data_IF_619305598168
#
_entry.id   IF_619305598168
#
_cell.length_a   1.000
_cell.length_b   1.000
_cell.length_c   1.000
_cell.angle_alpha   90.00
_cell.angle_beta   90.00
_cell.angle_gamma   90.00
#
_symmetry.space_group_name_H-M   'P 1'
#
loop_
_entity.id
_entity.type
_entity.pdbx_description
1 polymer ?
#
# COMPACT_ATOMS: atom_id res chain seq x y z
N UNK A 1 -17.00 30.29 -20.71
CA UNK A 1 -15.50 29.44 -21.73
C UNK A 1 -14.46 29.91 -21.17
N UNK A 2 -14.09 29.28 -19.64
CA UNK A 2 -12.71 29.45 -19.48
C UNK A 2 -12.25 27.99 -19.11
N UNK A 3 -11.18 27.51 -19.77
CA UNK A 3 -10.86 26.05 -19.69
C UNK A 3 -9.75 26.06 -18.39
N UNK A 4 -10.50 25.12 -17.30
CA UNK A 4 -9.41 25.01 -16.31
C UNK A 4 -8.13 23.99 -16.88
N UNK A 5 -7.18 24.23 -16.76
CA UNK A 5 -6.04 23.69 -17.40
C UNK A 5 -5.47 22.73 -16.11
N UNK A 6 -5.48 21.08 -15.56
CA UNK A 6 -5.53 20.40 -14.49
C UNK A 6 -3.84 20.14 -14.95
N UNK A 7 -3.28 20.47 -14.39
CA UNK A 7 -1.49 20.63 -14.34
C UNK A 7 -1.25 19.25 -13.64
N UNK A 8 -0.70 18.08 -14.51
CA UNK A 8 -0.01 16.67 -14.26
C UNK A 8 1.18 17.51 -13.73
N UNK A 9 1.43 16.90 -12.67
CA UNK A 9 2.74 16.82 -11.48
C UNK A 9 3.75 15.91 -12.01
N UNK A 10 3.96 15.65 -12.91
CA UNK A 10 5.41 14.39 -13.51
C UNK A 10 6.69 14.40 -12.71
N UNK A 11 6.95 13.96 -11.30
CA UNK A 11 7.72 13.47 -11.00
C UNK A 11 8.67 13.38 -11.61
N UNK A 12 10.22 14.02 -11.67
CA UNK A 12 11.22 14.07 -12.32
C UNK A 12 12.30 12.76 -11.14
N UNK A 13 12.55 11.97 -11.90
CA UNK A 13 13.64 11.21 -11.33
C UNK A 13 14.94 10.97 -12.20
N UNK A 14 15.86 11.60 -11.27
CA UNK A 14 17.36 11.83 -11.64
C UNK A 14 18.22 11.18 -11.15
N UNK A 15 18.59 10.67 -13.12
CA UNK A 15 19.44 9.08 -12.94
C UNK A 15 21.17 9.82 -13.11
N UNK A 16 22.18 9.46 -11.76
CA UNK A 16 23.31 9.23 -12.05
C UNK A 16 23.84 8.24 -12.10
N UNK A 17 24.60 8.01 -13.06
CA UNK A 17 25.62 6.50 -13.31
C UNK A 17 26.63 6.81 -13.10
N UNK A 18 27.36 5.82 -12.34
CA UNK A 18 28.30 5.30 -12.34
C UNK A 18 29.11 4.00 -12.20
N UNK A 19 29.41 3.48 -13.22
CA UNK A 19 30.75 2.54 -13.95
C UNK A 19 31.55 1.91 -13.05
N UNK A 20 31.27 0.79 -12.64
CA UNK A 20 32.33 -0.34 -12.51
C UNK A 20 31.87 -1.68 -12.78
N UNK A 21 32.24 -2.78 -13.40
CA UNK A 21 33.63 -3.57 -14.20
C UNK A 21 33.60 -4.85 -13.87
N UNK A 22 33.60 -5.77 -14.92
CA UNK A 22 33.63 -6.91 -14.76
C UNK A 22 34.97 -7.88 -13.90
N UNK A 23 34.68 -8.69 -13.17
CA UNK A 23 35.85 -9.62 -13.19
C UNK A 23 35.47 -10.98 -13.05
N UNK A 24 35.41 -12.10 -13.71
CA UNK A 24 35.43 -13.66 -13.85
C UNK A 24 36.58 -14.13 -12.77
N UNK A 25 36.62 -15.16 -12.38
CA UNK A 25 37.04 -16.77 -12.62
C UNK A 25 37.13 -17.56 -11.34
N UNK A 26 36.60 -18.60 -11.55
CA UNK A 26 36.72 -20.40 -10.95
C UNK A 26 37.57 -20.65 -10.05
N UNK A 27 36.87 -21.42 -9.57
CA UNK A 27 37.52 -23.00 -8.60
C UNK A 27 36.71 -23.70 -7.56
N UNK A 28 36.13 -24.43 -7.62
CA UNK A 28 36.69 -25.92 -7.39
C UNK A 28 36.19 -26.17 -5.97
N UNK A 29 36.52 -27.52 -5.07
CA UNK A 29 35.32 -28.25 -5.00
C UNK A 29 35.43 -28.41 -3.38
N UNK A 30 34.41 -28.96 -3.14
CA UNK A 30 34.04 -30.90 -2.74
C UNK A 30 33.58 -31.24 -2.31
N UNK A 31 32.53 -32.27 -2.32
CA UNK A 31 31.26 -33.40 -1.47
C UNK A 31 32.26 -34.00 -0.32
N UNK A 32 31.61 -34.49 0.78
CA UNK A 32 30.34 -34.92 0.97
C UNK A 32 30.08 -34.97 2.27
N UNK A 33 28.62 -35.24 2.45
CA UNK A 33 28.06 -36.41 3.72
C UNK A 33 27.99 -36.52 5.33
N UNK A 34 27.46 -36.61 6.09
CA UNK A 34 26.42 -37.04 6.63
C UNK A 34 25.66 -36.28 7.83
N UNK A 35 24.35 -36.24 8.27
CA UNK A 35 23.39 -36.46 8.57
C UNK A 35 23.21 -36.38 10.01
N UNK A 36 22.19 -35.51 10.91
CA UNK A 36 21.67 -35.42 12.31
C UNK A 36 21.57 -34.09 12.64
N UNK A 37 20.82 -33.51 12.30
CA UNK A 37 19.17 -33.36 12.16
C UNK A 37 18.74 -32.71 13.79
N UNK A 38 18.54 -31.44 13.91
CA UNK A 38 17.22 -30.69 14.88
C UNK A 38 16.68 -30.16 14.08
N UNK A 39 15.64 -29.96 13.65
CA UNK A 39 14.45 -29.38 13.19
C UNK A 39 14.24 -28.22 13.23
N UNK A 40 14.18 -27.15 12.25
CA UNK A 40 13.62 -26.15 11.83
C UNK A 40 12.10 -26.45 11.09
N UNK A 41 11.24 -25.85 12.01
CA UNK A 41 9.73 -25.95 11.79
C UNK A 41 9.60 -24.49 10.70
N UNK A 42 10.11 -25.28 9.26
CA UNK A 42 9.16 -24.67 8.27
C UNK A 42 7.65 -24.89 7.97
N UNK A 43 6.86 -24.57 9.07
CA UNK A 43 5.47 -24.48 8.64
C UNK A 43 5.23 -23.70 7.27
N UNK A 44 5.10 -24.43 5.74
CA UNK A 44 4.74 -24.10 5.20
C UNK A 44 3.02 -23.53 5.20
N UNK A 45 2.87 -22.20 5.00
CA UNK A 45 2.13 -21.48 5.11
C UNK A 45 1.15 -21.91 4.15
N UNK A 46 0.10 -22.30 3.98
CA UNK A 46 -1.00 -22.67 3.15
C UNK A 46 -1.42 -21.25 2.76
N UNK A 47 -1.24 -20.45 1.37
CA UNK A 47 -2.04 -19.32 1.43
C UNK A 47 -3.42 -19.36 1.98
N UNK A 48 -3.97 -19.37 3.02
CA UNK A 48 -5.02 -19.51 3.23
C UNK A 48 -5.92 -18.36 3.19
N UNK A 49 -6.07 -17.04 2.59
CA UNK A 49 -6.21 -16.21 1.66
C UNK A 49 -6.93 -16.73 0.28
N UNK A 50 -5.51 -17.12 -0.39
CA UNK A 50 -6.53 -17.60 -1.87
C UNK A 50 -8.20 -17.69 -1.93
N UNK A 51 -8.49 -18.40 -1.50
CA UNK A 51 -9.69 -19.03 -1.21
C UNK A 51 -11.20 -17.67 -0.76
N UNK A 52 -10.59 -17.17 -0.19
CA UNK A 52 -11.05 -15.93 0.65
C UNK A 52 -11.90 -15.39 -0.62
N UNK A 53 -13.09 -15.12 -0.38
CA UNK A 53 -14.06 -13.93 -1.72
C UNK A 53 -13.64 -12.77 -1.72
N UNK A 54 -13.64 -12.10 -2.71
CA UNK A 54 -13.81 -10.61 -2.74
C UNK A 54 -15.12 -9.98 -1.87
N UNK A 55 -14.21 -8.84 -1.31
CA UNK A 55 -14.89 -8.16 -0.59
C UNK A 55 -14.67 -8.77 1.17
N UNK A 56 -13.86 -10.02 1.60
CA UNK A 56 -13.75 -10.12 2.77
C UNK A 56 -12.69 -9.29 3.74
N UNK A 57 -11.97 -8.18 2.75
CA UNK A 57 -11.42 -7.24 3.51
C UNK A 57 -12.12 -6.51 4.24
N UNK A 58 -13.82 -5.79 4.44
CA UNK A 58 -14.05 -5.29 4.67
C UNK A 58 -15.01 -6.04 6.26
N UNK A 59 -14.52 -7.17 6.17
CA UNK A 59 -15.40 -7.88 7.60
C UNK A 59 -14.57 -7.67 8.47
N UNK A 60 -15.12 -7.50 9.60
CA UNK A 60 -14.43 -7.38 11.26
C UNK A 60 -13.53 -8.94 11.65
N UNK A 61 -12.00 -8.09 12.06
CA UNK A 61 -11.43 -9.20 12.26
C UNK A 61 -12.03 -10.61 13.33
N UNK A 62 -11.75 -11.73 13.18
CA UNK A 62 -12.11 -12.75 14.23
C UNK A 62 -11.16 -12.81 15.58
N UNK A 63 -12.21 -13.56 16.40
CA UNK A 63 -11.77 -13.54 17.85
C UNK A 63 -10.35 -14.19 17.37
N UNK A 64 -9.07 -12.90 18.07
CA UNK A 64 -7.79 -13.77 18.40
C UNK A 64 -7.58 -13.38 17.10
N UNK A 65 -7.76 -12.40 15.86
CA UNK A 65 -6.72 -12.30 14.91
C UNK A 65 -5.86 -10.87 15.89
N UNK A 66 -4.66 -11.18 15.12
CA UNK A 66 -3.77 -10.05 15.25
C UNK A 66 -4.24 -8.47 14.70
N UNK A 67 -4.60 -7.11 15.24
CA UNK A 67 -5.23 -5.98 14.69
C UNK A 67 -4.00 -5.19 14.90
N UNK A 68 -3.93 -3.90 14.24
CA UNK A 68 -3.33 -2.95 14.76
C UNK A 68 -4.08 -1.62 15.43
N UNK A 69 -3.61 -0.64 16.07
CA UNK A 69 -4.38 0.10 17.26
C UNK A 69 -3.06 1.32 16.42
N UNK A 70 -3.91 2.18 15.75
CA UNK A 70 -2.98 3.23 15.11
C UNK A 70 -3.26 4.25 16.13
N UNK A 71 -2.49 4.57 17.56
CA UNK A 71 -2.83 6.16 18.16
C UNK A 71 -2.84 7.48 17.45
N UNK A 72 -3.24 8.38 17.17
CA UNK A 72 -3.10 9.54 16.98
C UNK A 72 -3.56 10.91 17.68
N UNK A 73 -2.89 11.59 17.72
CA UNK A 73 -3.14 13.23 17.89
C UNK A 73 -4.60 13.44 17.30
N UNK A 74 -5.33 13.14 16.92
CA UNK A 74 -6.58 13.14 16.12
C UNK A 74 -7.36 12.38 16.37
N UNK A 75 -7.05 11.25 17.36
CA UNK A 75 -8.12 9.77 17.79
C UNK A 75 -7.05 8.14 17.10
N UNK A 76 -8.16 7.89 17.72
CA UNK A 76 -7.83 6.28 17.49
C UNK A 76 -8.57 5.37 16.17
N UNK A 77 -7.55 5.03 15.56
CA UNK A 77 -8.05 3.95 14.46
C UNK A 77 -7.78 2.64 14.99
N UNK A 78 -8.28 1.56 14.24
CA UNK A 78 -8.39 0.43 14.54
C UNK A 78 -8.33 -0.80 13.37
N UNK A 79 -6.91 -1.72 12.72
CA UNK A 79 -7.04 -1.97 11.69
C UNK A 79 -6.78 -3.68 11.74
N UNK A 80 -7.77 -4.40 10.57
CA UNK A 80 -7.42 -5.34 10.39
C UNK A 80 -5.97 -5.82 9.73
N UNK A 81 -5.26 -7.10 9.72
CA UNK A 81 -4.18 -7.47 9.00
C UNK A 81 -4.83 -8.17 7.73
N UNK A 82 -3.67 -8.57 7.02
CA UNK A 82 -3.75 -9.84 5.66
C UNK A 82 -2.46 -10.78 6.17
N UNK A 83 -2.54 -11.66 7.09
CA UNK A 83 -0.99 -11.46 6.90
C UNK A 83 -0.73 -13.24 5.92
N UNK A 84 -1.63 -13.68 5.33
CA UNK A 84 -1.67 -14.69 4.53
C UNK A 84 -1.80 -14.39 3.24
N UNK A 85 -2.45 -13.30 2.84
CA UNK A 85 -2.49 -12.71 1.63
C UNK A 85 -1.10 -11.58 1.07
N UNK A 86 -0.84 -11.47 2.54
CA UNK A 86 0.72 -9.98 2.40
C UNK A 86 1.74 -10.54 3.08
N UNK A 87 2.36 -11.64 3.56
CA UNK A 87 2.99 -12.20 4.50
C UNK A 87 4.06 -11.33 4.67
N UNK A 88 4.88 -10.60 3.48
CA UNK A 88 5.91 -9.50 4.09
C UNK A 88 6.01 -8.50 4.45
N UNK A 89 4.93 -7.83 4.07
CA UNK A 89 4.15 -6.65 4.30
C UNK A 89 3.91 -6.73 5.40
N UNK A 90 3.03 -7.40 5.84
CA UNK A 90 2.45 -7.52 7.19
C UNK A 90 3.66 -7.71 8.57
N UNK A 91 4.87 -8.48 7.99
CA UNK A 91 5.49 -8.92 8.81
C UNK A 91 6.25 -7.53 9.23
N UNK A 92 7.07 -6.88 7.88
CA UNK A 92 7.50 -5.78 8.26
C UNK A 92 6.52 -4.59 8.64
N UNK A 93 5.54 -4.64 8.49
CA UNK A 93 4.24 -3.57 9.53
C UNK A 93 4.55 -3.82 10.73
N UNK A 94 4.16 -5.08 10.90
CA UNK A 94 4.11 -5.45 12.62
C UNK A 94 5.37 -5.42 13.48
N UNK A 95 6.71 -5.46 13.14
CA UNK A 95 7.76 -5.62 13.68
C UNK A 95 8.24 -4.33 13.60
N UNK A 96 8.31 -3.62 12.83
CA UNK A 96 8.48 -2.30 12.94
C UNK A 96 7.66 -1.20 13.98
N UNK A 97 6.16 -1.71 13.92
CA UNK A 97 5.05 -1.61 14.67
C UNK A 97 5.54 -1.78 16.37
N UNK A 98 6.30 -3.00 16.48
CA UNK A 98 6.06 -3.33 17.87
C UNK A 98 7.42 -3.20 18.43
N UNK A 99 8.60 -2.62 17.69
CA UNK A 99 9.64 -1.71 17.77
C UNK A 99 9.68 -0.33 17.56
N UNK A 100 8.79 0.18 17.88
CA UNK A 100 8.39 1.56 18.10
C UNK A 100 8.89 2.57 17.23
N UNK A 101 8.84 1.74 15.84
CA UNK A 101 9.94 2.74 14.53
C UNK A 101 8.97 3.93 14.38
N UNK A 102 7.85 3.49 13.99
CA UNK A 102 6.53 4.62 14.00
C UNK A 102 6.18 5.77 15.25
N UNK A 103 6.65 6.48 15.93
CA UNK A 103 6.26 6.67 17.31
C UNK A 103 6.72 7.90 17.15
N UNK A 104 5.85 8.89 17.17
CA UNK A 104 6.27 10.65 16.67
C UNK A 104 6.07 10.75 15.74
N UNK A 105 6.54 9.71 14.72
CA UNK A 105 6.00 9.67 12.91
C UNK A 105 5.02 10.73 12.62
N UNK A 106 5.02 11.32 11.65
CA UNK A 106 3.40 12.38 10.88
C UNK A 106 3.31 11.42 9.91
N UNK A 107 1.77 12.28 9.48
CA UNK A 107 1.56 11.66 7.69
C UNK A 107 1.61 13.19 7.71
N UNK A 108 3.20 12.61 6.47
CA UNK A 108 3.75 14.11 5.67
C UNK A 108 2.49 14.24 4.73
N UNK A 109 2.11 13.61 4.07
CA UNK A 109 1.30 13.93 2.91
C UNK A 109 -0.42 13.46 3.09
N UNK A 110 -0.97 14.41 2.65
CA UNK A 110 -2.63 13.99 3.21
C UNK A 110 -3.27 14.85 1.81
N UNK A 111 -4.07 14.16 1.25
CA UNK A 111 -4.70 14.65 0.01
C UNK A 111 -6.66 14.16 0.17
N UNK A 112 -7.29 15.24 0.13
CA UNK A 112 -8.42 14.77 0.68
C UNK A 112 -9.20 14.51 -0.45
N UNK A 113 -10.33 13.34 0.05
CA UNK A 113 -10.39 12.31 -1.47
C UNK A 113 -9.72 11.46 -2.53
N UNK A 114 -8.74 11.14 -1.83
CA UNK A 114 -7.76 10.37 -1.65
C UNK A 114 -7.24 9.35 -1.09
N UNK A 115 -5.73 9.83 0.29
CA UNK A 115 -5.34 9.14 0.95
C UNK A 115 -4.69 9.68 1.66
N UNK A 116 -4.31 9.69 3.15
CA UNK A 116 -3.47 10.15 4.15
C UNK A 116 -1.81 9.27 4.03
N UNK A 117 -0.89 9.42 4.18
CA UNK A 117 0.27 8.82 3.94
C UNK A 117 1.20 9.03 5.42
N UNK A 118 1.96 7.88 5.88
CA UNK A 118 3.08 8.05 7.19
C UNK A 118 3.67 7.28 6.71
N UNK A 119 4.96 6.76 7.61
CA UNK A 119 5.64 5.98 7.71
C UNK A 119 7.07 6.18 7.40
N UNK A 120 7.48 7.72 7.23
CA UNK A 120 8.76 8.14 7.07
C UNK A 120 9.52 8.75 8.30
N UNK A 121 10.31 8.28 8.59
CA UNK A 121 10.89 8.81 9.75
C UNK A 121 11.22 10.20 9.80
N UNK A 122 11.54 10.39 8.31
CA UNK A 122 12.12 11.71 7.75
C UNK A 122 11.34 12.90 7.97
N UNK A 123 9.70 12.68 7.80
CA UNK A 123 8.75 13.22 7.05
C UNK A 123 8.72 14.18 5.69
N UNK A 124 9.87 13.67 4.75
CA UNK A 124 9.95 14.27 3.64
C UNK A 124 9.29 13.54 2.00
N UNK A 125 8.99 11.84 2.89
CA UNK A 125 8.13 11.54 1.76
C UNK A 125 9.23 10.41 0.89
N UNK A 126 10.78 10.54 1.17
CA UNK A 126 11.76 10.03 0.53
C UNK A 126 12.31 9.20 1.47
N UNK A 127 12.23 8.96 2.90
CA UNK A 127 13.08 8.33 3.84
C UNK A 127 12.20 6.78 4.20
N UNK A 128 12.67 6.03 5.10
CA UNK A 128 12.35 4.69 5.68
C UNK A 128 13.11 3.71 5.13
N UNK A 129 12.78 2.48 5.75
CA UNK A 129 13.47 1.23 5.78
C UNK A 129 12.89 0.05 6.29
N UNK A 130 12.44 -0.89 5.44
CA UNK A 130 12.15 -2.22 6.07
C UNK A 130 13.41 -3.23 7.17
N UNK A 131 12.44 -3.89 7.65
CA UNK A 131 13.05 -4.70 8.83
C UNK A 131 14.14 -5.24 8.40
N UNK A 132 14.53 -5.61 6.70
CA UNK A 132 15.54 -6.18 6.01
C UNK A 132 16.88 -5.01 5.46
N UNK A 133 16.16 -4.20 6.36
CA UNK A 133 17.59 -2.88 5.64
C UNK A 133 16.62 -1.78 5.01
N UNK A 134 17.65 -1.32 3.29
CA UNK A 134 17.60 0.09 3.18
C UNK A 134 16.94 -0.57 1.44
N UNK A 135 17.71 -1.68 0.93
CA UNK A 135 16.85 -2.50 -0.24
C UNK A 135 15.28 -2.66 -0.22
N UNK A 136 14.37 -2.09 -1.17
CA UNK A 136 12.91 -2.29 -1.24
C UNK A 136 12.52 -4.41 -0.87
N UNK A 137 11.58 -4.30 -0.34
CA UNK A 137 11.00 -5.59 -1.04
C UNK A 137 10.05 -5.52 -1.83
N UNK A 138 9.68 -7.02 -2.19
CA UNK A 138 8.65 -7.40 -3.31
C UNK A 138 7.34 -7.04 -2.89
N UNK A 139 6.31 -6.47 -4.16
CA UNK A 139 4.89 -6.32 -4.00
C UNK A 139 4.02 -7.75 -3.89
N UNK A 140 3.29 -7.59 -3.19
CA UNK A 140 2.08 -9.52 -2.50
C UNK A 140 0.45 -8.62 -3.29
N UNK A 141 0.37 -8.30 -4.52
CA UNK A 141 -0.77 -7.88 -5.02
C UNK A 141 -1.68 -9.34 -4.88
N UNK A 142 -2.91 -9.30 -4.40
CA UNK A 142 -3.91 -10.05 -3.90
C UNK A 142 -5.22 -9.63 -5.29
N UNK A 143 -6.10 -10.45 -5.72
CA UNK A 143 -6.94 -9.85 -6.64
C UNK A 143 -8.13 -9.80 -5.83
N UNK A 144 -8.17 -10.00 -4.37
CA UNK A 144 -8.99 -10.00 -3.51
C UNK A 144 -8.98 -9.10 -1.99
N UNK A 145 -8.11 -8.22 -2.36
CA UNK A 145 -7.32 -7.03 -1.57
C UNK A 145 -7.39 -5.84 -2.30
N UNK A 146 -8.26 -5.19 -2.30
CA UNK A 146 -8.38 -3.54 -2.80
C UNK A 146 -7.98 -2.25 -2.46
N UNK A 147 -7.80 -1.10 -3.16
CA UNK A 147 -7.18 0.25 -2.52
C UNK A 147 -9.01 1.02 -2.35
N UNK A 148 -9.54 0.26 -1.88
CA UNK A 148 -10.97 0.58 -1.62
C UNK A 148 -10.56 1.21 -0.30
N UNK A 149 -11.71 2.09 -0.11
CA UNK A 149 -11.61 3.55 1.22
C UNK A 149 -11.24 2.43 2.67
N UNK A 150 -10.88 2.89 3.74
CA UNK A 150 -9.76 2.34 4.73
C UNK A 150 -9.30 1.22 4.29
N UNK A 151 -8.73 1.41 3.13
CA UNK A 151 -7.63 -0.23 3.01
C UNK A 151 -6.55 1.02 3.21
N UNK A 152 -5.00 -0.12 3.72
CA UNK A 152 -4.07 0.32 4.18
C UNK A 152 -2.61 -0.50 3.11
N UNK A 153 -1.99 0.42 2.67
CA UNK A 153 -1.51 0.07 1.41
C UNK A 153 -0.11 0.27 1.51
N UNK A 154 1.12 -0.08 0.78
CA UNK A 154 2.43 0.47 1.00
C UNK A 154 2.88 1.28 -0.41
N UNK A 155 3.34 2.50 0.48
CA UNK A 155 4.15 3.64 -0.30
C UNK A 155 5.22 2.72 -0.75
N UNK A 156 5.35 3.03 -2.43
CA UNK A 156 6.55 2.99 -3.24
C UNK A 156 7.11 3.69 -3.74
N UNK A 157 8.37 3.57 -4.89
CA UNK A 157 8.77 3.91 -5.73
C UNK A 157 8.81 3.88 -6.99
N UNK A 158 7.97 2.35 -7.19
CA UNK A 158 8.19 1.72 -8.65
C UNK A 158 7.63 0.05 -7.89
N UNK A 159 7.77 -0.72 -8.81
CA UNK A 159 7.50 -2.30 -8.62
C UNK A 159 8.63 -2.93 -7.69
N UNK A 160 8.46 -3.32 -6.50
CA UNK A 160 8.89 -3.87 -5.66
C UNK A 160 10.24 -3.14 -5.05
N UNK A 161 9.95 -1.99 -4.86
CA UNK A 161 10.35 -1.28 -3.91
C UNK A 161 9.80 -0.53 -2.19
N UNK A 162 8.92 -1.63 -1.91
CA UNK A 162 8.22 -1.51 -0.44
C UNK A 162 9.75 -1.38 0.73
N UNK A 163 9.47 -0.12 1.68
CA UNK A 163 10.16 0.20 2.88
C UNK A 163 9.27 0.45 3.86
N UNK A 164 9.54 1.52 4.55
CA UNK A 164 8.03 1.61 5.93
C UNK A 164 6.87 2.22 5.52
N UNK A 165 7.06 3.05 4.67
CA UNK A 165 6.08 3.95 4.63
C UNK A 165 4.51 3.17 3.67
N UNK A 166 3.57 3.80 4.25
CA UNK A 166 2.26 3.33 3.97
C UNK A 166 1.03 4.44 3.98
N UNK A 167 0.30 3.95 3.19
CA UNK A 167 -0.51 5.07 3.10
C UNK A 167 -2.47 4.24 3.79
N UNK A 168 -3.40 5.12 4.11
CA UNK A 168 -4.66 4.58 4.60
C UNK A 168 -5.41 5.74 3.15
N UNK A 169 -6.19 4.67 2.22
CA UNK A 169 -6.67 5.18 0.84
C UNK A 169 -8.37 5.99 1.94
N UNK A 170 -8.80 7.39 1.74
CA UNK A 170 -9.92 8.08 1.96
C UNK A 170 -10.79 7.99 1.15
N UNK A 171 -10.59 8.05 0.11
CA UNK A 171 -11.76 8.84 -1.41
C UNK A 171 -12.58 7.88 -0.67
N UNK A 172 -13.99 8.70 -0.36
CA UNK A 172 -15.27 8.07 -0.31
C UNK A 172 -16.38 7.86 -1.44
N UNK A 173 -17.27 6.84 -1.72
CA UNK A 173 -18.40 6.52 -2.83
C UNK A 173 -18.41 7.49 -3.56
N UNK A 174 -19.09 8.71 -2.68
CA UNK A 174 -19.81 9.78 -3.74
C UNK A 174 -18.42 11.25 -4.40
N UNK A 175 -17.23 10.39 -4.32
CA UNK A 175 -16.45 11.09 -5.12
C UNK A 175 -15.68 9.81 -5.80
N UNK A 176 -16.28 8.69 -6.10
CA UNK A 176 -15.67 8.13 -6.73
C UNK A 176 -16.18 8.35 -8.55
N UNK A 177 -15.28 8.40 -9.33
CA UNK A 177 -15.08 8.29 -10.84
C UNK A 177 -15.87 8.04 -11.71
N UNK A 178 -16.36 6.34 -11.22
CA UNK A 178 -17.07 5.71 -12.02
C UNK A 178 -16.62 4.93 -12.91
N UNK A 179 -17.10 3.47 -12.94
CA UNK A 179 -16.55 2.52 -14.25
C UNK A 179 -16.42 3.40 -15.83
N UNK A 180 -17.39 3.97 -16.27
CA UNK A 180 -17.24 5.01 -17.69
C UNK A 180 -15.45 5.71 -17.44
N UNK A 181 -15.13 6.28 -16.60
CA UNK A 181 -13.96 7.09 -16.78
C UNK A 181 -12.99 5.78 -16.70
N UNK A 182 -12.88 5.10 -15.71
CA UNK A 182 -11.89 4.31 -16.12
C UNK A 182 -11.90 3.30 -17.13
N UNK A 183 -12.75 3.26 -18.16
CA UNK A 183 -13.20 2.40 -19.41
C UNK A 183 -12.61 3.51 -20.22
N UNK A 184 -13.06 4.37 -19.99
CA UNK A 184 -12.00 5.86 -20.87
C UNK A 184 -10.58 5.55 -20.92
N UNK A 185 -10.16 5.69 -19.90
CA UNK A 185 -8.47 5.60 -19.51
C UNK A 185 -8.01 4.42 -20.07
N UNK A 186 -8.73 2.97 -19.70
CA UNK A 186 -8.19 1.87 -20.61
C UNK A 186 -7.79 1.99 -21.95
N UNK A 187 -9.59 2.51 -22.84
CA UNK A 187 -9.20 2.49 -24.01
C UNK A 187 -8.20 3.57 -24.75
N UNK A 188 -8.07 4.82 -24.07
CA UNK A 188 -6.72 5.62 -24.02
C UNK A 188 -5.34 4.71 -24.04
N UNK A 189 -5.50 3.88 -23.24
CA UNK A 189 -3.98 3.16 -23.22
C UNK A 189 -4.11 1.60 -24.31
N UNK A 190 -5.08 1.89 -24.53
CA UNK A 190 -5.23 0.29 -25.84
C UNK A 190 -4.75 1.38 -27.16
N UNK A 191 -5.32 2.23 -27.39
CA UNK A 191 -5.10 3.35 -28.63
C UNK A 191 -3.30 3.96 -28.61
N UNK A 192 -2.85 4.09 -27.47
CA UNK A 192 -1.31 4.49 -27.85
C UNK A 192 -0.58 4.42 -26.21
N UNK A 193 -0.32 2.70 -26.03
CA UNK A 193 0.62 2.01 -25.01
C UNK A 193 1.54 3.21 -24.53
N UNK A 194 2.71 3.14 -25.49
CA UNK A 194 3.78 4.23 -25.35
C UNK A 194 3.58 5.39 -24.89
N UNK A 195 2.97 6.06 -25.42
CA UNK A 195 2.67 7.71 -25.11
C UNK A 195 1.50 7.68 -23.56
N UNK A 196 1.08 6.76 -23.30
CA UNK A 196 0.66 6.19 -22.32
C UNK A 196 1.16 6.12 -20.83
N UNK A 197 2.00 4.99 -21.02
CA UNK A 197 3.01 4.91 -20.18
C UNK A 197 3.79 5.51 -19.55
N UNK A 198 4.13 6.46 -20.82
CA UNK A 198 5.07 7.20 -20.41
C UNK A 198 4.60 8.92 -19.49
N UNK A 199 3.09 8.91 -19.99
CA UNK A 199 2.72 9.97 -19.55
C UNK A 199 1.79 9.72 -18.27
N UNK A 200 0.89 8.75 -17.95
CA UNK A 200 0.42 8.16 -16.55
C UNK A 200 1.30 7.02 -16.16
N UNK A 201 2.43 6.20 -16.23
CA UNK A 201 2.74 5.18 -15.51
C UNK A 201 2.16 3.92 -15.69
N UNK A 202 0.32 3.88 -15.38
CA UNK A 202 -0.32 2.81 -15.52
C UNK A 202 -1.30 2.85 -15.43
N UNK A 203 -2.68 2.36 -15.79
CA UNK A 203 -3.92 2.74 -15.69
C UNK A 203 -4.64 0.82 -14.87
N UNK A 204 -6.10 1.05 -14.97
CA UNK A 204 -6.65 -0.55 -14.55
C UNK A 204 -7.18 -0.77 -15.70
N UNK A 205 -6.67 -2.43 -15.62
CA UNK A 205 -7.54 -3.38 -16.77
C UNK A 205 -8.75 -3.13 -16.55
N UNK A 206 -9.89 -3.00 -17.01
CA UNK A 206 -10.86 -2.82 -16.13
C UNK A 206 -11.54 -4.49 -17.30
N UNK A 207 -10.83 -4.68 -17.81
CA UNK A 207 -12.07 -5.89 -18.72
C UNK A 207 -11.71 -7.21 -17.73
N UNK A 208 -10.29 -6.72 -16.89
CA UNK A 208 -10.23 -7.84 -15.95
C UNK A 208 -10.97 -7.97 -14.39
N UNK A 209 -11.63 -6.84 -14.46
CA UNK A 209 -12.09 -6.49 -13.40
C UNK A 209 -13.65 -7.24 -12.91
N UNK A 210 -13.82 -7.66 -12.37
CA UNK A 210 -14.96 -8.20 -12.09
C UNK A 210 -16.57 -7.68 -11.78
N UNK A 211 -17.61 -8.04 -11.66
CA UNK A 211 -18.60 -6.79 -11.71
C UNK A 211 -19.05 -7.06 -9.75
N UNK A 212 -18.38 -7.89 -8.83
CA UNK A 212 -18.30 -7.60 -7.65
C UNK A 212 -17.02 -6.34 -7.13
N UNK A 213 -15.84 -6.62 -7.78
CA UNK A 213 -15.09 -5.63 -7.54
C UNK A 213 -15.50 -4.01 -8.06
N UNK A 214 -16.53 -4.16 -8.68
CA UNK A 214 -16.94 -3.01 -9.43
C UNK A 214 -17.91 -2.53 -8.64
N UNK A 215 -18.29 -3.51 -8.19
CA UNK A 215 -19.98 -3.26 -7.02
C UNK A 215 -19.33 -2.73 -5.92
N UNK A 216 -18.13 -2.79 -5.20
CA UNK A 216 -17.57 -2.22 -4.06
C UNK A 216 -16.88 -1.29 -4.31
N UNK A 217 -16.18 -0.44 -4.88
CA UNK A 217 -15.67 0.49 -5.31
C UNK A 217 -16.64 1.33 -5.53
N UNK A 218 -17.88 0.95 -6.26
CA UNK A 218 -18.80 1.89 -6.55
C UNK A 218 -19.83 2.15 -5.05
N UNK A 219 -19.86 1.58 -4.02
CA UNK A 219 -20.09 1.42 -2.39
C UNK A 219 -19.79 2.02 -1.92
N UNK A 220 -18.03 2.05 -1.72
CA UNK A 220 -17.31 1.74 -0.48
C UNK A 220 -16.50 3.31 -1.11
N UNK A 221 -15.68 3.28 -2.11
CA UNK A 221 -15.19 4.45 -3.04
C UNK A 221 -13.58 3.59 -2.88
N UNK A 222 -12.73 4.78 -3.00
CA UNK A 222 -11.18 3.89 -3.25
C UNK A 222 -10.71 4.46 -4.24
N UNK A 223 -9.74 4.06 -5.28
CA UNK A 223 -8.51 4.04 -6.32
C UNK A 223 -8.41 3.31 -6.70
N UNK A 224 -8.82 2.65 -7.64
CA UNK A 224 -8.64 1.38 -8.47
C UNK A 224 -7.33 1.39 -9.15
N UNK A 225 -7.10 2.97 -9.45
CA UNK A 225 -5.60 2.79 -10.23
C UNK A 225 -4.46 2.72 -9.50
N UNK A 226 -4.57 2.10 -7.71
CA UNK A 226 -3.22 1.64 -7.58
C UNK A 226 -3.57 0.16 -7.00
N UNK A 227 -4.61 -0.67 -7.28
CA UNK A 227 -5.00 -2.00 -7.47
C UNK A 227 -3.42 -2.98 -8.75
N UNK A 228 -2.46 -2.94 -8.09
CA UNK A 228 -1.69 -3.90 -8.50
C UNK A 228 -2.03 -5.03 -9.02
N UNK A 229 -2.64 -5.34 -9.46
CA UNK A 229 -3.41 -7.18 -9.45
C UNK A 229 -4.00 -6.92 -11.11
N UNK A 230 -5.40 -5.74 -11.23
CA UNK A 230 -5.76 -5.43 -11.85
C UNK A 230 -4.85 -4.48 -12.91
N UNK A 231 -4.14 -3.70 -12.54
CA UNK A 231 -2.92 -2.86 -13.53
C UNK A 231 -2.58 -3.76 -14.85
N UNK A 232 -2.45 -2.69 -15.87
CA UNK A 232 -2.06 -3.27 -17.01
C UNK A 232 -0.76 -3.53 -16.92
N UNK A 233 0.46 -3.12 -16.08
CA UNK A 233 1.49 -3.62 -16.15
C UNK A 233 2.02 -4.38 -14.63
N UNK A 234 1.12 -4.65 -13.82
CA UNK A 234 1.28 -5.21 -12.87
C UNK A 234 2.33 -4.49 -11.77
N UNK A 235 2.26 -2.93 -11.43
CA UNK A 235 2.39 -2.15 -10.80
C UNK A 235 1.44 -1.55 -10.28
N UNK A 236 1.65 -1.27 -8.70
CA UNK A 236 0.58 -0.52 -7.53
C UNK A 236 0.90 -1.03 -6.55
N UNK A 237 0.04 -0.96 -5.37
CA UNK A 237 0.34 -0.43 -4.10
C UNK A 237 0.22 -2.21 -3.25
N UNK A 238 0.64 -2.63 -2.77
CA UNK A 238 0.61 -3.78 -1.74
C UNK A 238 -1.16 -3.03 -0.51
N UNK A 239 -1.81 -3.96 -0.56
CA UNK A 239 -3.02 -3.94 0.43
C UNK A 239 -2.30 -4.82 1.55
N UNK A 240 -2.26 -4.37 2.52
CA UNK A 240 -1.99 -5.15 3.97
C UNK A 240 -2.94 -5.42 5.16
N UNK A 241 -3.72 -4.50 4.75
CA UNK A 241 -4.67 -4.21 6.02
C UNK A 241 -5.87 -3.22 5.48
N UNK A 242 -6.99 -3.60 6.56
CA UNK A 242 -8.19 -2.70 6.31
C UNK A 242 -8.96 -1.92 8.06
N UNK A 243 -8.97 -0.68 7.60
CA UNK A 243 -9.49 0.19 9.13
C UNK A 243 -10.72 -0.27 8.77
N UNK A 244 -11.26 -0.62 10.33
CA UNK A 244 -12.70 -1.36 10.57
C UNK A 244 -13.39 -0.20 11.75
N UNK A 245 -12.59 0.38 12.46
CA UNK A 245 -12.71 1.15 13.21
C UNK A 245 -12.24 2.69 13.27
N UNK A 246 -12.94 4.08 13.73
CA UNK A 246 -12.07 5.10 13.92
C UNK A 246 -12.03 5.58 12.32
N UNK A 247 -13.16 5.32 11.07
CA UNK A 247 -13.32 5.79 9.71
C UNK A 247 -13.32 7.71 9.62
N UNK A 248 -14.25 8.50 10.78
CA UNK A 248 -14.35 8.91 11.30
C UNK A 248 -13.07 10.01 11.51
N UNK A 249 -11.84 9.25 12.44
CA UNK A 249 -10.66 10.15 12.69
C UNK A 249 -9.90 10.08 11.39
N UNK A 250 -10.24 8.85 10.34
CA UNK A 250 -9.29 9.17 9.39
C UNK A 250 -10.18 10.38 8.17
N UNK A 251 -11.26 10.52 8.43
CA UNK A 251 -12.17 11.76 7.68
C UNK A 251 -11.54 12.81 8.40
N UNK A 252 -11.25 13.19 9.48
CA UNK A 252 -10.82 14.64 10.12
C UNK A 252 -9.59 14.24 9.66
N UNK A 253 -8.58 13.51 10.00
CA UNK A 253 -6.96 13.51 9.12
C UNK A 253 -6.97 14.14 7.90
N UNK A 254 -7.82 13.76 6.70
CA UNK A 254 -7.97 14.31 5.54
C UNK A 254 -8.64 15.74 5.34
N UNK A 255 -9.36 15.89 6.39
CA UNK A 255 -9.81 17.52 5.60
C UNK A 255 -8.93 18.59 6.63
N UNK A 256 -7.61 18.15 7.50
CA UNK A 256 -6.79 19.18 7.74
C UNK A 256 -5.99 20.34 6.40
N UNK A 257 -5.58 21.71 7.06
CA UNK A 257 -5.55 22.16 5.85
C UNK A 257 -4.25 21.33 5.77
N UNK A 258 -3.53 21.71 4.29
CA UNK A 258 -2.14 21.34 3.77
C UNK A 258 -1.63 22.47 2.76
N UNK A 259 0.14 22.25 3.13
CA UNK A 259 0.38 23.41 1.94
C UNK A 259 0.22 22.58 0.45
N UNK A 260 -0.20 23.69 -0.28
CA UNK A 260 -0.69 23.29 -1.69
C UNK A 260 0.43 23.05 -2.94
N UNK A 261 1.72 23.11 -2.21
CA UNK A 261 2.60 22.51 -3.23
C UNK A 261 3.43 21.04 -2.62
N UNK A 262 2.99 20.71 -1.61
CA UNK A 262 3.35 19.50 -1.23
C UNK A 262 2.68 18.21 0.18
N UNK A 263 1.25 18.90 -0.54
CA UNK A 263 0.38 17.79 0.34
C UNK A 263 0.55 18.04 1.93
N UNK A 264 1.71 18.97 2.56
CA UNK A 264 1.90 18.42 3.78
C UNK A 264 0.99 18.90 4.37
N UNK A 265 0.60 18.60 6.06
CA UNK A 265 -0.38 19.28 6.65
C UNK A 265 0.42 20.45 7.20
N UNK A 266 -0.11 21.44 7.47
CA UNK A 266 -0.16 22.75 8.14
C UNK A 266 0.15 22.84 9.55
N UNK A 267 -0.25 22.14 10.34
CA UNK A 267 -0.13 21.12 11.89
C UNK A 267 0.34 19.93 11.53
N UNK A 268 1.14 19.30 12.47
CA UNK A 268 1.54 17.52 12.08
C UNK A 268 0.19 17.22 12.78
N UNK A 269 -0.37 15.91 11.84
CA UNK A 269 -0.74 14.73 12.57
C UNK A 269 0.16 14.29 12.78
N UNK A 270 0.18 13.59 13.90
CA UNK A 270 1.48 12.52 14.47
C UNK A 270 0.74 11.15 14.97
N UNK A 271 1.73 10.35 14.56
CA UNK A 271 1.39 8.74 15.19
C UNK A 271 2.00 8.73 16.58
N UNK A 272 1.21 9.28 17.60
CA UNK A 272 1.75 8.97 19.12
C UNK A 272 2.01 7.10 18.89
N UNK A 273 1.62 6.31 18.68
CA UNK A 273 1.91 5.03 18.87
C UNK A 273 1.49 3.39 17.60
N UNK A 274 1.63 2.70 17.22
CA UNK A 274 1.02 1.52 16.57
C UNK A 274 1.22 0.41 17.19
N UNK A 275 0.10 -0.15 18.24
CA UNK A 275 0.55 -1.48 18.55
C UNK A 275 -0.24 -2.88 17.85
N UNK A 276 0.39 -3.47 18.26
CA UNK A 276 -0.51 -4.74 17.72
C UNK A 276 -0.99 -5.68 18.88
N UNK A 277 -2.22 -5.60 18.66
CA UNK A 277 -2.93 -6.43 20.06
C UNK A 277 -3.96 -7.46 19.47
N UNK A 278 -4.23 -8.58 20.12
CA UNK A 278 -5.46 -9.54 20.08
C UNK A 278 -6.89 -8.71 19.76
N UNK A 279 -7.96 -9.13 18.65
CA UNK A 279 -8.89 -8.50 18.96
C UNK A 279 -9.62 -9.51 19.49
N UNK A 280 -10.46 -8.76 20.25
CA UNK A 280 -11.70 -9.30 21.55
C UNK A 280 -13.19 -8.81 20.58
N UNK A 281 -14.07 -9.66 20.18
CA UNK A 281 -15.19 -9.43 19.99
C UNK A 281 -15.76 -8.56 20.72
N UNK A 282 -17.04 -7.61 21.01
CA UNK A 282 -17.79 -7.70 22.02
C UNK A 282 -19.49 -8.26 22.15
#
# INVERSE_FOLDING_TARGET
MKKRMIGLLAAVVAISAALVGCGSNNGQSSQASSVESSVSSTVSRVNEDADKPVGYQMDLPEEGEEIAVLDTNMGVMKMRLFPNAAPKTVENFTTLAKQGYYNGQIFHRVINNFMIQGGDPTGTGTGGENIWGTEGFEDEFNANLLNIRGSVAMANRGKNTNGSQFFINQKKAESFEGWDYYTSLYNNFRQNQAAFLQAYGSCPNVYRITDDVKILYEQNGGSPTLDGYYSVNQTGHTVFGQIFEGLDVLDAIAAVETDSNTDKPLTDVVINSITIEQYHAE
#
